data_IF_335514679530
#
_entry.id   IF_335514679530
#
_cell.length_a   1.000
_cell.length_b   1.000
_cell.length_c   1.000
_cell.angle_alpha   90.00
_cell.angle_beta   90.00
_cell.angle_gamma   90.00
#
_symmetry.space_group_name_H-M   'P 1'
#
loop_
_entity.id
_entity.type
_entity.pdbx_description
1 polymer ?
#
# COMPACT_ATOMS: atom_id res chain seq x y z
N UNK A 1 17.11 -33.19 8.76
CA UNK A 1 17.06 -32.15 9.67
C UNK A 1 17.86 -31.52 9.66
N UNK A 2 19.00 -31.61 9.99
CA UNK A 2 19.47 -30.50 10.53
C UNK A 2 20.42 -29.82 9.37
N UNK A 3 20.71 -30.68 8.03
CA UNK A 3 21.11 -30.02 6.90
C UNK A 3 20.65 -28.73 6.41
N UNK A 4 18.83 -29.14 6.23
CA UNK A 4 18.13 -28.33 6.12
C UNK A 4 18.22 -26.70 6.93
N UNK A 5 18.14 -26.79 8.25
CA UNK A 5 18.34 -26.00 8.80
C UNK A 5 19.50 -25.13 8.33
N UNK A 6 20.90 -25.58 8.25
CA UNK A 6 22.15 -24.81 8.06
C UNK A 6 21.87 -24.20 7.04
N UNK A 7 21.51 -24.86 5.71
CA UNK A 7 21.06 -24.38 4.27
C UNK A 7 20.12 -23.42 4.34
N UNK A 8 19.10 -23.66 5.17
CA UNK A 8 18.15 -22.26 5.40
C UNK A 8 18.54 -21.33 6.13
N UNK A 9 19.72 -21.59 7.24
CA UNK A 9 20.29 -19.97 7.77
C UNK A 9 21.19 -19.45 6.83
N UNK A 10 21.59 -20.66 5.79
CA UNK A 10 22.87 -19.83 5.35
C UNK A 10 22.46 -18.90 4.11
N UNK A 11 21.09 -19.54 3.65
CA UNK A 11 20.61 -18.94 2.51
C UNK A 11 20.02 -17.14 2.71
N UNK A 12 19.29 -17.81 4.10
CA UNK A 12 18.85 -16.49 4.81
C UNK A 12 19.69 -14.98 4.65
N UNK A 13 21.39 -15.74 5.56
CA UNK A 13 22.54 -14.87 5.45
C UNK A 13 22.70 -14.27 4.14
N UNK A 14 22.92 -15.07 2.84
CA UNK A 14 23.52 -14.56 1.77
C UNK A 14 22.30 -13.72 1.19
N UNK A 15 21.30 -13.98 1.47
CA UNK A 15 20.19 -13.02 1.17
C UNK A 15 20.04 -11.62 1.55
N UNK A 16 20.66 -11.49 3.13
CA UNK A 16 20.38 -10.52 4.10
C UNK A 16 21.88 -9.88 3.27
N UNK A 17 22.81 -10.34 3.10
CA UNK A 17 24.30 -9.84 2.82
C UNK A 17 24.31 -9.20 1.47
N UNK A 18 23.58 -9.39 0.46
CA UNK A 18 23.53 -8.93 -0.77
C UNK A 18 22.32 -8.42 -1.34
N UNK A 19 21.23 -7.97 -0.76
CA UNK A 19 20.36 -6.89 -1.05
C UNK A 19 19.52 -5.95 0.34
N UNK A 20 20.13 -5.56 1.77
CA UNK A 20 20.17 -4.23 2.21
C UNK A 20 18.57 -4.76 3.30
N UNK A 21 17.62 -5.01 2.10
CA UNK A 21 15.77 -5.26 2.72
C UNK A 21 15.10 -6.62 2.28
N UNK A 22 14.94 -7.02 3.16
CA UNK A 22 13.94 -8.33 2.79
C UNK A 22 12.75 -8.20 2.32
N UNK A 23 12.66 -6.83 2.04
CA UNK A 23 11.22 -6.34 1.53
C UNK A 23 10.67 -6.39 0.18
N UNK A 24 9.57 -5.99 -0.31
CA UNK A 24 9.11 -5.40 -1.32
C UNK A 24 8.92 -6.41 -2.36
N UNK A 25 9.24 -6.51 -3.80
CA UNK A 25 8.95 -7.36 -4.92
C UNK A 25 9.95 -8.40 -5.26
N UNK A 26 11.15 -7.62 -4.66
CA UNK A 26 12.47 -9.33 -4.31
C UNK A 26 12.06 -10.71 -3.59
N UNK A 27 11.24 -10.08 -2.12
CA UNK A 27 10.87 -11.03 -1.25
C UNK A 27 10.15 -12.49 -1.95
N UNK A 28 9.28 -11.56 -2.59
CA UNK A 28 8.21 -12.21 -3.51
C UNK A 28 8.27 -13.06 -4.75
N UNK A 29 8.97 -12.56 -6.31
CA UNK A 29 9.61 -13.11 -6.65
C UNK A 29 10.78 -13.69 -7.04
N UNK A 30 11.78 -13.22 -5.91
CA UNK A 30 13.26 -13.49 -6.10
C UNK A 30 13.32 -15.00 -4.85
N UNK A 31 12.88 -15.00 -3.37
CA UNK A 31 12.94 -15.60 -1.97
C UNK A 31 11.97 -17.00 -2.34
N UNK A 32 10.59 -16.45 -2.73
CA UNK A 32 9.51 -17.56 -3.09
C UNK A 32 10.01 -18.41 -3.83
N UNK A 33 10.58 -17.49 -4.76
CA UNK A 33 10.90 -19.14 -6.02
C UNK A 33 12.14 -20.18 -5.96
N UNK A 34 12.92 -19.93 -4.94
CA UNK A 34 13.94 -20.37 -4.04
C UNK A 34 13.48 -21.15 -2.99
N UNK A 35 12.55 -21.16 -2.75
CA UNK A 35 11.43 -21.69 -1.54
C UNK A 35 10.84 -23.29 -2.56
N UNK A 36 10.37 -22.64 -3.51
CA UNK A 36 9.98 -23.90 -4.26
C UNK A 36 10.75 -24.65 -4.88
N UNK A 37 12.08 -24.06 -5.56
CA UNK A 37 12.78 -25.21 -6.10
C UNK A 37 13.79 -26.12 -4.93
N UNK A 38 13.55 -25.69 -4.02
CA UNK A 38 14.07 -26.28 -2.91
C UNK A 38 12.95 -27.86 -1.99
N UNK A 39 11.72 -27.42 -2.63
CA UNK A 39 10.82 -28.72 -2.10
C UNK A 39 10.76 -29.60 -3.29
N UNK A 40 11.69 -30.00 -4.61
CA UNK A 40 11.84 -30.75 -5.01
C UNK A 40 10.62 -31.08 -6.22
N UNK A 41 10.25 -32.32 -6.35
CA UNK A 41 9.43 -32.47 -7.39
C UNK A 41 7.71 -32.08 -7.38
N UNK A 42 7.28 -31.41 -6.55
CA UNK A 42 6.19 -30.60 -5.83
C UNK A 42 6.19 -29.30 -5.80
N UNK A 43 7.64 -28.94 -6.21
CA UNK A 43 7.85 -27.18 -6.18
C UNK A 43 7.37 -26.01 -7.41
N UNK A 44 7.08 -26.84 -8.43
CA UNK A 44 6.40 -26.31 -9.62
C UNK A 44 5.16 -25.77 -9.23
N UNK A 45 4.13 -26.82 -8.99
CA UNK A 45 3.01 -27.30 -8.75
C UNK A 45 2.58 -26.02 -7.76
N UNK A 46 3.10 -26.35 -6.43
CA UNK A 46 3.09 -25.39 -5.44
C UNK A 46 3.28 -23.29 -6.64
N UNK A 47 4.58 -23.67 -6.96
CA UNK A 47 4.72 -22.09 -7.15
C UNK A 47 3.54 -21.81 -8.39
N UNK A 48 3.46 -22.62 -9.01
CA UNK A 48 1.95 -21.96 -9.98
C UNK A 48 0.83 -21.79 -9.74
N UNK A 49 0.79 -22.17 -8.56
CA UNK A 49 -0.97 -21.89 -7.96
C UNK A 49 -0.55 -21.26 -7.29
N UNK A 50 0.30 -20.67 -6.27
CA UNK A 50 0.77 -19.25 -5.21
C UNK A 50 0.96 -18.09 -6.25
N UNK A 51 1.61 -18.42 -7.88
CA UNK A 51 1.45 -17.16 -8.17
C UNK A 51 -0.42 -16.64 -9.22
N UNK A 52 -0.52 -17.93 -9.59
CA UNK A 52 -1.97 -17.62 -9.69
C UNK A 52 -3.08 -17.42 -8.63
N UNK A 53 -2.40 -17.47 -7.67
CA UNK A 53 -3.43 -16.91 -6.37
C UNK A 53 -3.13 -15.45 -6.24
N UNK A 54 -1.66 -14.99 -6.26
CA UNK A 54 -1.45 -13.97 -6.06
C UNK A 54 -1.97 -12.90 -7.24
N UNK A 55 -1.62 -13.23 -8.92
CA UNK A 55 -2.24 -13.00 -10.05
C UNK A 55 -3.84 -12.36 -9.58
N UNK A 56 -4.70 -13.47 -9.12
CA UNK A 56 -5.90 -13.16 -8.56
C UNK A 56 -6.36 -12.20 -7.78
N UNK A 57 -5.65 -12.21 -6.53
CA UNK A 57 -5.80 -11.13 -5.58
C UNK A 57 -5.54 -9.76 -6.01
N UNK A 58 -4.02 -9.47 -6.52
CA UNK A 58 -3.99 -8.55 -7.64
C UNK A 58 -4.74 -7.89 -8.38
N UNK A 59 -5.60 -8.73 -8.99
CA UNK A 59 -6.86 -8.25 -10.07
C UNK A 59 -8.29 -7.67 -9.26
N UNK A 60 -8.52 -8.94 -8.00
CA UNK A 60 -9.55 -7.84 -7.57
C UNK A 60 -9.02 -6.68 -6.69
N UNK A 61 -7.76 -6.75 -5.97
CA UNK A 61 -7.78 -5.44 -5.19
C UNK A 61 -8.02 -4.74 -6.42
N UNK A 62 -7.22 -4.71 -7.48
CA UNK A 62 -7.17 -3.73 -8.56
C UNK A 62 -8.60 -2.73 -8.89
N UNK A 63 -9.17 -3.85 -8.96
CA UNK A 63 -11.00 -3.29 -9.36
C UNK A 63 -11.55 -2.91 -8.24
N UNK A 64 -11.42 -3.18 -7.02
CA UNK A 64 -12.29 -2.65 -5.88
C UNK A 64 -11.25 -1.02 -5.65
N UNK A 65 -10.10 -0.73 -5.87
CA UNK A 65 -9.50 0.56 -5.93
C UNK A 65 -9.92 1.89 -7.07
N UNK A 66 -10.48 0.66 -8.51
CA UNK A 66 -10.45 1.36 -9.61
C UNK A 66 -11.95 2.03 -9.51
N UNK A 67 -12.61 1.15 -9.04
CA UNK A 67 -14.46 1.33 -8.16
C UNK A 67 -14.70 2.38 -7.03
N UNK A 68 -13.72 2.38 -6.22
CA UNK A 68 -13.65 3.52 -5.27
C UNK A 68 -13.49 4.67 -5.92
N UNK A 69 -12.27 5.11 -6.81
CA UNK A 69 -12.04 6.29 -7.20
C UNK A 69 -13.46 6.62 -8.22
N UNK A 70 -13.44 5.52 -9.01
CA UNK A 70 -14.61 5.76 -10.19
C UNK A 70 -16.07 6.74 -9.10
N UNK A 71 -16.33 5.40 -8.73
CA UNK A 71 -17.90 5.97 -7.81
C UNK A 71 -18.21 7.02 -7.56
N UNK A 72 -16.57 7.60 -6.98
CA UNK A 72 -16.84 9.32 -6.33
C UNK A 72 -16.64 10.30 -7.48
N UNK A 73 -15.93 10.00 -8.77
CA UNK A 73 -16.19 11.07 -9.90
C UNK A 73 -17.82 11.15 -10.61
N UNK A 74 -18.28 9.50 -10.28
CA UNK A 74 -19.59 9.28 -10.79
C UNK A 74 -20.97 10.04 -10.29
N UNK A 75 -20.65 9.74 -8.71
CA UNK A 75 -21.53 10.54 -7.58
C UNK A 75 -21.57 11.95 -7.52
N UNK A 76 -20.38 12.65 -7.61
CA UNK A 76 -20.13 13.89 -7.94
C UNK A 76 -20.70 14.45 -9.24
N UNK A 77 -20.53 13.92 -10.36
CA UNK A 77 -21.40 14.04 -11.46
C UNK A 77 -22.77 14.19 -11.55
N UNK A 78 -23.54 12.79 -10.74
CA UNK A 78 -24.64 13.03 -10.90
C UNK A 78 -25.41 14.03 -9.92
N UNK A 79 -24.66 14.52 -8.86
CA UNK A 79 -25.01 15.54 -8.21
C UNK A 79 -25.00 17.14 -9.00
N UNK A 80 -23.93 16.98 -10.44
CA UNK A 80 -23.64 18.05 -10.48
C UNK A 80 -24.84 18.03 -12.27
N UNK A 81 -25.86 16.98 -12.51
CA UNK A 81 -26.99 16.85 -13.39
C UNK A 81 -26.51 16.95 -14.13
N UNK A 82 -24.92 15.97 -14.42
CA UNK A 82 -24.18 15.50 -15.62
C UNK A 82 -24.93 13.86 -16.42
N UNK A 83 -25.93 13.92 -15.82
CA UNK A 83 -26.19 11.90 -15.92
C UNK A 83 -24.72 11.37 -15.84
N UNK A 84 -25.39 9.56 -15.80
CA UNK A 84 -24.60 8.98 -15.72
C UNK A 84 -23.24 8.81 -16.59
N UNK A 85 -22.35 8.86 -16.71
CA UNK A 85 -21.11 8.51 -17.80
C UNK A 85 -19.67 7.88 -17.02
N UNK A 86 -19.92 6.65 -15.89
CA UNK A 86 -19.16 6.31 -15.60
C UNK A 86 -18.50 5.34 -16.22
N UNK A 87 -18.84 4.64 -17.85
CA UNK A 87 -18.03 4.40 -18.56
C UNK A 87 -16.68 5.12 -19.20
N UNK A 88 -17.09 6.27 -18.95
CA UNK A 88 -15.92 7.47 -19.41
C UNK A 88 -14.82 8.28 -18.16
N UNK A 89 -15.36 7.96 -17.16
CA UNK A 89 -14.58 7.88 -15.83
C UNK A 89 -14.15 6.88 -15.25
N UNK A 90 -14.53 5.81 -15.99
CA UNK A 90 -13.65 4.67 -15.73
C UNK A 90 -12.39 3.93 -16.74
N UNK A 91 -12.57 5.03 -18.06
CA UNK A 91 -11.90 4.30 -18.58
C UNK A 91 -10.64 5.93 -18.28
N UNK A 92 -10.81 6.78 -18.28
CA UNK A 92 -10.12 7.90 -17.70
C UNK A 92 -9.10 7.63 -16.93
N UNK A 93 -10.13 6.91 -15.73
CA UNK A 93 -9.10 6.41 -14.50
C UNK A 93 -8.10 5.01 -14.39
N UNK A 94 -8.84 4.10 -15.17
CA UNK A 94 -8.06 3.33 -16.11
C UNK A 94 -6.60 3.74 -17.00
N UNK A 95 -6.92 4.82 -17.60
CA UNK A 95 -6.04 5.17 -18.71
C UNK A 95 -4.62 6.19 -17.04
N UNK A 96 -4.92 6.69 -16.32
CA UNK A 96 -4.03 7.19 -15.77
C UNK A 96 -3.44 6.25 -14.85
N UNK A 97 -4.30 5.22 -14.58
CA UNK A 97 -3.29 3.89 -13.90
C UNK A 97 -2.10 3.52 -15.13
N UNK A 98 -2.85 3.10 -16.06
CA UNK A 98 -1.72 2.58 -16.84
C UNK A 98 -0.60 3.26 -17.40
N UNK A 99 -0.96 4.60 -17.48
CA UNK A 99 0.36 5.72 -17.56
C UNK A 99 1.17 5.53 -16.30
N UNK A 100 0.93 5.20 -15.23
CA UNK A 100 1.80 4.97 -13.74
C UNK A 100 2.17 3.59 -13.96
N UNK A 101 1.55 2.77 -14.59
CA UNK A 101 2.26 1.45 -14.27
C UNK A 101 3.05 1.27 -15.58
N UNK A 102 3.02 1.91 -16.80
CA UNK A 102 4.01 2.04 -17.96
C UNK A 102 5.19 2.73 -17.31
N UNK A 103 5.29 3.80 -16.38
CA UNK A 103 6.44 4.57 -16.13
C UNK A 103 6.88 3.26 -14.83
N UNK A 104 6.20 2.74 -14.27
CA UNK A 104 7.23 1.76 -13.02
C UNK A 104 7.79 0.74 -13.82
N UNK A 105 7.11 0.32 -15.26
CA UNK A 105 7.81 -1.03 -16.25
C UNK A 105 9.10 -0.13 -17.04
N UNK A 106 9.27 1.28 -16.98
CA UNK A 106 10.32 1.60 -17.84
C UNK A 106 11.62 1.58 -17.07
N UNK A 107 10.95 2.30 -15.78
CA UNK A 107 12.04 2.05 -14.53
C UNK A 107 12.68 0.73 -14.72
N UNK A 108 12.24 -0.44 -14.62
CA UNK A 108 13.03 -1.55 -14.56
C UNK A 108 13.34 -1.58 -13.29
N UNK A 109 12.93 -1.23 -12.07
CA UNK A 109 13.20 -1.18 -10.69
C UNK A 109 13.80 -0.76 -10.30
N UNK A 110 14.58 0.52 -10.80
CA UNK A 110 15.58 1.15 -10.90
C UNK A 110 16.80 0.97 -11.52
N UNK A 111 16.68 -0.03 -12.59
CA UNK A 111 17.78 -0.35 -13.22
C UNK A 111 18.40 0.78 -14.52
N UNK A 112 17.21 2.03 -14.85
CA UNK A 112 17.23 2.60 -15.45
C UNK A 112 17.81 4.14 -15.18
N UNK A 113 18.11 4.87 -16.16
CA UNK A 113 19.03 6.05 -15.86
C UNK A 113 17.54 7.33 -15.11
N UNK A 114 16.53 6.70 -15.09
CA UNK A 114 15.85 7.81 -14.81
C UNK A 114 14.85 7.22 -13.40
N UNK A 115 15.83 7.70 -12.26
CA UNK A 115 15.53 7.49 -11.19
C UNK A 115 14.33 8.73 -10.66
N UNK A 116 13.37 8.35 -9.41
CA UNK A 116 13.04 9.20 -8.69
C UNK A 116 13.72 10.28 -8.59
N UNK A 117 14.94 10.71 -7.71
CA UNK A 117 15.69 11.22 -7.13
C UNK A 117 16.46 12.06 -8.50
N UNK A 118 16.41 11.43 -9.70
CA UNK A 118 17.56 12.31 -11.02
C UNK A 118 16.22 13.01 -11.35
N UNK A 119 15.09 12.69 -11.28
CA UNK A 119 13.98 13.87 -11.51
C UNK A 119 13.30 14.66 -10.69
N UNK A 120 13.75 14.62 -9.43
CA UNK A 120 13.42 16.13 -7.97
C UNK A 120 14.78 16.41 -8.54
N UNK A 121 15.72 16.22 -8.88
CA UNK A 121 16.87 16.65 -8.97
C UNK A 121 17.64 17.16 -7.12
N UNK A 122 17.20 16.06 -6.38
CA UNK A 122 17.58 16.32 -5.12
C UNK A 122 19.36 14.94 -5.00
N UNK A 123 20.10 15.36 -4.45
CA UNK A 123 21.20 14.96 -4.21
C UNK A 123 21.19 13.22 -4.06
N UNK A 124 22.28 12.67 -4.46
CA UNK A 124 21.90 11.44 -4.38
C UNK A 124 22.73 11.05 -3.19
N UNK A 125 21.70 10.62 -1.68
CA UNK A 125 22.34 10.26 -0.06
C UNK A 125 22.23 8.99 -0.18
N UNK A 126 24.08 8.67 0.01
CA UNK A 126 24.12 7.74 -0.08
C UNK A 126 23.58 6.53 1.52
N UNK A 127 22.36 6.94 2.19
CA UNK A 127 21.94 6.29 3.17
C UNK A 127 20.54 6.15 3.01
N UNK A 128 20.43 5.57 2.23
CA UNK A 128 18.63 5.33 1.59
C UNK A 128 18.25 3.80 2.13
N UNK A 129 17.52 3.70 2.59
CA UNK A 129 16.70 2.44 3.22
C UNK A 129 16.11 1.83 2.14
N UNK A 130 15.56 2.84 1.64
CA UNK A 130 14.93 2.17 0.21
C UNK A 130 15.29 2.10 -1.68
N UNK A 131 14.93 1.54 -2.35
CA UNK A 131 15.81 1.57 -3.78
C UNK A 131 15.18 2.39 -4.15
N UNK A 132 15.70 3.23 -5.15
CA UNK A 132 15.53 4.72 -6.11
C UNK A 132 14.64 4.15 -6.94
N UNK A 133 13.33 3.92 -7.07
CA UNK A 133 12.85 3.18 -7.94
C UNK A 133 11.27 3.92 -8.26
N UNK A 134 10.88 3.82 -9.25
CA UNK A 134 9.24 4.71 -9.10
C UNK A 134 8.39 3.79 -8.64
N UNK A 135 8.29 2.42 -8.27
CA UNK A 135 7.69 1.51 -7.34
C UNK A 135 7.27 2.20 -6.29
N UNK A 136 8.76 2.26 -5.27
CA UNK A 136 8.93 2.69 -4.11
C UNK A 136 8.49 3.88 -3.41
N UNK A 137 9.00 4.31 -4.59
CA UNK A 137 8.55 6.26 -4.47
C UNK A 137 6.81 6.45 -4.30
N UNK A 138 6.11 5.48 -5.47
CA UNK A 138 4.58 5.33 -5.50
C UNK A 138 4.26 4.85 -4.38
N UNK A 139 4.84 3.74 -3.43
CA UNK A 139 4.71 3.01 -2.24
C UNK A 139 4.45 4.19 -0.67
N UNK A 140 5.61 4.95 -1.37
CA UNK A 140 6.10 5.65 -0.13
C UNK A 140 4.79 6.64 -0.38
N UNK A 141 4.49 6.96 -1.44
CA UNK A 141 3.59 8.01 -1.38
C UNK A 141 2.12 7.97 -1.05
N UNK A 142 2.09 6.71 -1.65
CA UNK A 142 0.63 6.42 -1.23
C UNK A 142 0.11 5.29 0.37
N UNK A 143 1.24 4.71 0.71
CA UNK A 143 1.13 3.93 1.98
C UNK A 143 2.13 4.71 2.68
N UNK A 144 3.10 5.42 2.98
CA UNK A 144 4.20 6.05 3.70
C UNK A 144 3.03 7.33 3.89
N UNK A 145 2.56 8.15 3.33
CA UNK A 145 2.35 9.45 3.23
C UNK A 145 0.53 9.59 3.09
N UNK A 146 0.12 9.32 2.34
CA UNK A 146 -1.56 9.53 1.73
C UNK A 146 -2.26 8.77 2.69
N UNK A 147 -2.12 7.47 3.16
CA UNK A 147 -3.45 6.99 4.04
C UNK A 147 -3.17 7.40 5.93
N UNK A 148 -1.55 7.53 6.23
CA UNK A 148 -2.15 8.08 7.78
C UNK A 148 -2.31 9.57 7.11
N UNK A 149 -2.17 10.57 6.70
CA UNK A 149 -2.51 11.68 6.43
C UNK A 149 -4.20 11.15 6.44
N UNK A 150 -4.67 10.41 5.50
CA UNK A 150 -6.05 10.59 4.92
C UNK A 150 -7.22 9.69 6.25
N UNK A 151 -6.10 8.99 7.68
CA UNK A 151 -6.76 8.54 8.45
C UNK A 151 -6.73 9.35 9.91
N UNK A 152 -5.15 10.33 9.75
CA UNK A 152 -5.64 11.51 10.57
C UNK A 152 -6.76 12.74 10.43
N UNK A 153 -6.56 12.98 8.88
CA UNK A 153 -7.84 14.31 8.33
C UNK A 153 -9.53 13.55 8.87
N UNK A 154 -9.61 11.94 8.69
CA UNK A 154 -10.90 11.12 9.06
C UNK A 154 -11.08 11.49 9.99
N UNK A 155 -9.94 11.26 11.12
CA UNK A 155 -10.12 11.05 13.09
C UNK A 155 -10.46 13.09 13.45
N UNK A 156 -9.38 13.46 13.01
CA UNK A 156 -10.59 15.02 12.86
C UNK A 156 -11.90 15.12 12.76
N UNK A 157 -12.26 14.94 11.07
CA UNK A 157 -13.40 15.32 10.97
C UNK A 157 -14.27 14.35 12.01
N UNK A 158 -14.34 13.07 12.49
CA UNK A 158 -15.29 12.83 13.06
C UNK A 158 -15.06 12.92 14.19
N UNK A 159 -14.27 13.37 14.79
CA UNK A 159 -13.62 13.47 16.46
C UNK A 159 -14.21 15.08 16.73
N UNK A 160 -14.33 16.01 15.80
CA UNK A 160 -13.89 17.31 16.23
C UNK A 160 -15.28 17.74 15.73
N UNK A 161 -14.82 17.83 14.15
CA UNK A 161 -16.34 18.74 13.03
C UNK A 161 -17.76 17.53 13.32
N UNK A 162 -17.62 16.67 13.05
CA UNK A 162 -19.06 15.83 12.63
C UNK A 162 -19.27 15.58 14.24
N UNK A 163 -18.43 15.45 15.15
CA UNK A 163 -18.46 14.73 16.62
C UNK A 163 -18.61 13.15 16.78
N UNK A 164 -18.25 12.50 17.81
CA UNK A 164 -18.56 11.19 17.72
C UNK A 164 -19.68 10.86 17.74
N UNK A 165 -20.61 11.32 18.43
CA UNK A 165 -21.76 11.43 18.50
C UNK A 165 -22.66 10.15 17.48
N UNK A 166 -22.13 11.06 16.26
CA UNK A 166 -23.20 11.26 15.25
C UNK A 166 -22.57 9.34 14.30
N UNK A 167 -21.77 8.91 14.74
CA UNK A 167 -20.88 7.35 14.67
C UNK A 167 -21.68 6.49 16.06
N UNK A 168 -22.01 7.13 17.46
CA UNK A 168 -23.04 6.10 18.63
C UNK A 168 -24.76 5.82 17.36
N UNK A 169 -24.95 7.20 16.95
CA UNK A 169 -26.51 6.93 16.63
C UNK A 169 -26.44 5.92 15.22
N UNK A 170 -25.49 6.23 14.48
CA UNK A 170 -25.43 5.37 13.46
C UNK A 170 -25.13 4.08 14.11
N UNK A 171 -24.62 3.07 14.48
CA UNK A 171 -24.86 2.43 15.55
C UNK A 171 -26.16 2.09 16.48
N UNK A 172 -26.19 2.24 17.00
CA UNK A 172 -27.95 2.20 17.80
C UNK A 172 -28.73 1.85 16.48
N UNK A 173 -28.22 3.10 15.67
CA UNK A 173 -29.40 2.46 14.44
C UNK A 173 -29.45 1.36 13.72
N UNK A 174 -28.98 0.55 13.98
CA UNK A 174 -28.50 -1.57 13.72
C UNK A 174 -28.95 -2.00 14.75
N UNK A 175 -29.81 -1.06 16.00
CA UNK A 175 -30.26 -2.06 16.84
C UNK A 175 -28.99 -2.66 18.32
N UNK A 176 -27.70 -2.10 17.86
CA UNK A 176 -26.81 -2.48 19.04
C UNK A 176 -26.33 -1.17 19.86
N UNK A 177 -26.18 -1.12 20.98
CA UNK A 177 -25.84 -0.28 21.87
C UNK A 177 -24.39 -0.48 21.96
N UNK A 178 -24.03 0.30 22.13
CA UNK A 178 -22.68 1.10 21.83
C UNK A 178 -21.62 1.10 23.30
N UNK A 179 -21.17 -0.24 23.33
CA UNK A 179 -20.59 -0.34 25.21
C UNK A 179 -19.42 0.17 24.24
N UNK A 180 -18.89 0.75 25.68
CA UNK A 180 -17.79 1.68 25.48
C UNK A 180 -17.61 2.88 24.73
N UNK A 181 -18.55 3.45 24.33
CA UNK A 181 -18.74 4.71 23.54
C UNK A 181 -17.91 6.20 24.07
N UNK A 182 -17.32 6.26 25.68
CA UNK A 182 -16.92 7.32 26.41
C UNK A 182 -15.09 6.73 25.57
N UNK A 183 -14.64 5.36 25.83
CA UNK A 183 -13.26 5.33 25.46
C UNK A 183 -13.32 5.26 23.89
N UNK A 184 -14.38 5.02 23.25
CA UNK A 184 -14.14 5.16 21.60
C UNK A 184 -14.18 6.53 21.49
N UNK A 185 -14.36 7.90 22.08
CA UNK A 185 -14.32 9.12 22.05
C UNK A 185 -13.03 9.63 22.31
N UNK A 186 -12.83 9.25 23.51
CA UNK A 186 -11.08 9.24 23.56
C UNK A 186 -9.96 8.79 22.58
N UNK A 187 -10.12 8.01 21.85
CA UNK A 187 -8.97 7.08 21.01
C UNK A 187 -9.57 7.77 19.92
N UNK A 188 -10.83 7.98 19.57
CA UNK A 188 -11.03 8.92 18.17
C UNK A 188 -10.53 10.19 18.67
N UNK A 189 -10.58 11.16 19.31
CA UNK A 189 -10.48 12.71 19.27
C UNK A 189 -8.51 13.22 19.99
N UNK A 190 -8.15 11.90 20.52
CA UNK A 190 -7.02 12.44 21.19
C UNK A 190 -6.28 11.12 20.68
N UNK A 191 -5.40 10.11 21.06
CA UNK A 191 -5.39 8.87 20.91
C UNK A 191 -4.44 8.96 18.88
N UNK A 192 -5.96 8.55 18.48
CA UNK A 192 -5.70 8.20 16.73
C UNK A 192 -5.02 9.34 16.28
N UNK A 193 -5.09 10.74 16.31
CA UNK A 193 -4.79 11.59 15.91
C UNK A 193 -2.94 11.92 16.39
N UNK A 194 -3.14 11.71 17.21
CA UNK A 194 -1.57 11.23 17.98
C UNK A 194 -0.74 10.13 17.42
N UNK A 195 -1.14 9.45 17.43
CA UNK A 195 -0.37 8.09 16.97
C UNK A 195 -0.65 8.41 15.34
N UNK A 196 -1.31 8.91 14.55
CA UNK A 196 -1.39 9.01 13.20
C UNK A 196 -0.04 9.95 12.89
N UNK A 197 0.13 11.07 13.81
CA UNK A 197 1.18 12.02 13.68
C UNK A 197 2.34 11.58 13.35
N UNK A 198 2.59 10.25 14.56
CA UNK A 198 3.75 9.96 15.13
C UNK A 198 4.61 8.91 13.94
N UNK A 199 3.33 8.25 13.34
CA UNK A 199 3.94 7.51 11.88
C UNK A 199 3.88 8.37 11.04
N UNK A 200 3.42 9.04 10.57
CA UNK A 200 3.86 10.48 9.50
C UNK A 200 5.20 10.77 9.57
N UNK A 201 5.07 10.66 10.96
CA UNK A 201 7.06 11.32 11.15
C UNK A 201 7.78 10.55 10.87
N UNK A 202 7.57 9.09 11.92
CA UNK A 202 8.72 7.85 11.28
C UNK A 202 8.51 7.93 10.00
N UNK A 203 7.49 7.63 8.82
CA UNK A 203 7.77 7.42 7.63
C UNK A 203 8.21 8.51 7.25
N UNK A 204 8.12 9.74 7.16
CA UNK A 204 9.36 10.47 6.66
C UNK A 204 10.56 10.55 6.83
N UNK A 205 11.04 10.12 8.19
CA UNK A 205 12.29 10.73 8.80
C UNK A 205 13.18 9.58 8.25
N UNK A 206 12.37 7.92 8.13
CA UNK A 206 12.79 6.54 7.60
C UNK A 206 13.37 6.75 5.86
N UNK A 207 12.33 7.41 5.38
CA UNK A 207 12.52 7.90 3.82
C UNK A 207 13.34 9.09 3.52
N UNK A 208 13.66 10.00 4.28
CA UNK A 208 14.37 11.02 3.75
C UNK A 208 15.89 11.25 5.03
N UNK A 209 15.83 10.95 5.51
CA UNK A 209 16.55 10.79 6.63
C UNK A 209 17.58 9.74 7.12
#
# INVERSE_FOLDING_TARGET
AYEIRLSLVSSEMCIRDSSGTLGGPKLLFVTMQNVFSRMGGLGPIFGILFYLLVVFAAISSSISLLEAVVAHFVDKARDSGKGDKRKKYTLIAAAAVGVGCILICADSLGGADFTPWKFLGLPEADIRTWNDCWLDFFDMLSEGIMMPLGALLMSIMIGWELGPDVVKEECERSGHAMSGYGFFKVCIKFITPLCMILVLYGQIKEFFF
#
